data_IF_745924949882
#
_entry.id   IF_745924949882
#
_cell.length_a   1.000
_cell.length_b   1.000
_cell.length_c   1.000
_cell.angle_alpha   90.00
_cell.angle_beta   90.00
_cell.angle_gamma   90.00
#
_symmetry.space_group_name_H-M   'P 1'
#
loop_
_entity.id
_entity.type
_entity.pdbx_description
1 polymer ?
#
# COMPACT_ATOMS: atom_id res chain seq x y z
N UNK A 1 -25.04 26.60 87.67
CA UNK A 1 -24.03 28.07 88.15
C UNK A 1 -24.33 28.36 86.26
N UNK A 2 -23.89 29.94 86.49
CA UNK A 2 -24.90 30.91 85.67
C UNK A 2 -24.47 31.28 84.52
N UNK A 3 -25.16 32.07 83.22
CA UNK A 3 -25.14 33.13 82.69
C UNK A 3 -23.84 33.53 82.07
N UNK A 4 -23.45 33.80 80.80
CA UNK A 4 -24.38 35.03 80.26
C UNK A 4 -23.98 35.37 78.66
N UNK A 5 -24.96 36.14 78.61
CA UNK A 5 -25.42 36.72 77.25
C UNK A 5 -25.08 37.78 77.20
N UNK A 6 -24.19 38.06 75.53
CA UNK A 6 -24.29 39.06 75.03
C UNK A 6 -23.92 39.24 73.51
N UNK A 7 -24.47 40.56 73.18
CA UNK A 7 -25.36 40.77 71.80
C UNK A 7 -24.03 41.88 70.84
N UNK A 8 -24.62 42.11 69.84
CA UNK A 8 -24.35 43.40 69.43
C UNK A 8 -22.65 43.47 68.81
N UNK A 9 -22.28 43.97 67.49
CA UNK A 9 -22.49 44.87 66.34
C UNK A 9 -21.92 44.81 65.18
N UNK A 10 -22.41 45.12 64.19
CA UNK A 10 -21.88 45.74 62.34
C UNK A 10 -20.66 46.13 62.57
N UNK A 11 -19.97 46.02 62.05
CA UNK A 11 -19.54 47.18 61.20
C UNK A 11 -19.25 47.12 59.33
N UNK A 12 -19.65 47.59 58.79
CA UNK A 12 -19.34 47.43 57.39
C UNK A 12 -18.53 49.12 57.54
N UNK A 13 -17.61 49.77 56.36
CA UNK A 13 -16.84 49.30 55.09
C UNK A 13 -15.74 49.57 54.90
N UNK A 14 -14.90 49.62 54.06
CA UNK A 14 -14.33 50.34 53.15
C UNK A 14 -12.87 49.34 52.12
N UNK A 15 -13.57 49.53 50.76
CA UNK A 15 -12.60 49.40 49.93
C UNK A 15 -11.72 50.42 49.62
N UNK A 16 -10.62 50.52 48.75
CA UNK A 16 -10.36 49.54 47.31
C UNK A 16 -8.30 49.41 47.62
N UNK A 17 -8.32 48.52 46.94
CA UNK A 17 -6.69 48.33 45.46
C UNK A 17 -6.23 47.15 45.30
N UNK A 18 -6.09 47.20 43.87
CA UNK A 18 -5.17 46.40 43.11
C UNK A 18 -5.26 44.98 43.67
N UNK A 19 -5.25 43.88 42.29
CA UNK A 19 -4.65 43.59 41.49
C UNK A 19 -3.46 42.79 41.73
N UNK A 20 -3.82 41.71 41.23
CA UNK A 20 -3.24 39.84 40.46
C UNK A 20 -3.98 39.19 40.09
N UNK A 21 -4.21 38.96 38.85
CA UNK A 21 -3.27 38.53 37.59
C UNK A 21 -3.71 37.28 37.33
N UNK A 22 -3.99 36.77 36.34
CA UNK A 22 -4.33 35.23 35.63
C UNK A 22 -3.48 34.07 35.64
N UNK A 23 -3.68 33.11 35.98
CA UNK A 23 -3.00 31.82 35.01
C UNK A 23 -4.25 31.17 34.82
N UNK A 24 -5.29 30.85 33.32
CA UNK A 24 -6.03 30.06 33.17
C UNK A 24 -5.06 28.96 32.11
N UNK A 25 -5.32 27.71 33.38
CA UNK A 25 -4.50 26.39 32.60
C UNK A 25 -5.19 26.13 31.60
N UNK A 26 -4.72 25.84 30.12
CA UNK A 26 -5.17 25.96 28.94
C UNK A 26 -4.42 24.28 28.39
N UNK A 27 -5.18 23.16 29.39
CA UNK A 27 -4.62 22.02 28.64
C UNK A 27 -5.11 21.78 26.95
N UNK A 28 -3.53 22.34 26.42
CA UNK A 28 -3.67 21.63 24.81
C UNK A 28 -3.51 20.22 24.87
N UNK A 29 -4.69 19.05 24.64
CA UNK A 29 -4.22 17.95 24.13
C UNK A 29 -3.36 18.20 22.85
N UNK A 30 -2.86 18.01 22.57
CA UNK A 30 -2.02 17.61 21.28
C UNK A 30 -2.21 16.36 20.83
N UNK A 31 -3.16 16.05 19.75
CA UNK A 31 -3.61 14.95 19.00
C UNK A 31 -2.22 14.87 18.24
N UNK A 32 -1.82 13.77 18.19
CA UNK A 32 -0.87 13.34 17.39
C UNK A 32 -1.44 12.52 16.39
N UNK A 33 -1.76 13.15 15.76
CA UNK A 33 -2.20 12.58 14.37
C UNK A 33 -0.80 11.59 13.26
N UNK A 34 -1.38 10.02 13.56
CA UNK A 34 -0.10 9.29 12.95
C UNK A 34 0.27 10.07 11.70
N UNK A 35 1.51 10.50 11.28
CA UNK A 35 2.26 11.03 10.14
C UNK A 35 2.18 9.46 10.07
N UNK A 36 1.33 9.37 8.76
CA UNK A 36 1.85 7.99 7.73
C UNK A 36 2.64 8.47 7.24
N UNK A 37 3.83 7.70 7.74
CA UNK A 37 5.16 7.18 6.80
C UNK A 37 4.43 6.82 5.01
N UNK A 38 4.41 7.06 4.73
CA UNK A 38 4.62 6.87 2.93
C UNK A 38 5.45 5.64 2.88
N UNK A 39 5.38 4.54 3.44
CA UNK A 39 5.40 2.93 2.89
C UNK A 39 6.26 3.30 1.37
N UNK A 40 6.89 2.10 0.77
CA UNK A 40 6.95 2.21 -0.63
C UNK A 40 5.74 1.23 -1.02
N UNK A 41 4.25 2.14 -0.62
CA UNK A 41 3.47 1.05 -1.18
C UNK A 41 3.34 1.23 -2.58
N UNK A 42 3.47 0.23 -3.28
CA UNK A 42 3.08 0.10 -5.30
C UNK A 42 2.27 1.15 -5.58
N UNK A 43 2.59 2.35 -6.33
CA UNK A 43 1.45 3.85 -6.68
C UNK A 43 0.22 2.34 -7.19
N UNK A 44 -0.73 2.40 -6.71
CA UNK A 44 -1.72 1.45 -7.29
C UNK A 44 -1.95 2.51 -8.77
N UNK A 45 -2.30 1.89 -9.72
CA UNK A 45 -2.43 2.44 -10.73
C UNK A 45 -3.87 3.05 -10.64
N UNK A 46 -4.99 2.59 -10.07
CA UNK A 46 -6.11 2.99 -9.82
C UNK A 46 -6.59 3.57 -8.81
N UNK A 47 -5.58 4.43 -8.57
CA UNK A 47 -5.71 5.89 -7.65
C UNK A 47 -5.32 6.72 -8.92
N UNK A 48 -4.88 6.92 -9.50
CA UNK A 48 -4.36 8.53 -10.71
C UNK A 48 -5.09 7.02 -12.22
N UNK A 49 -4.86 6.16 -12.61
CA UNK A 49 -4.84 5.79 -13.64
C UNK A 49 -6.03 6.47 -14.96
N UNK A 50 -6.05 7.17 -15.77
CA UNK A 50 -7.11 7.59 -16.87
C UNK A 50 -6.56 6.35 -17.70
N UNK A 51 -7.59 5.97 -18.80
CA UNK A 51 -7.79 5.09 -20.03
C UNK A 51 -6.88 5.95 -21.05
N UNK A 52 -5.54 4.59 -21.43
CA UNK A 52 -5.35 5.59 -22.85
C UNK A 52 -5.97 5.87 -23.77
N UNK A 53 -5.39 7.28 -24.12
CA UNK A 53 -5.63 8.02 -25.49
C UNK A 53 -5.69 6.87 -26.60
N UNK A 54 -6.42 7.07 -27.83
CA UNK A 54 -6.49 6.26 -29.18
C UNK A 54 -5.20 6.35 -29.70
N UNK A 55 -4.18 7.73 -29.66
CA UNK A 55 -2.66 8.12 -29.80
C UNK A 55 -1.89 7.51 -29.13
N UNK A 56 -1.61 7.60 -27.64
CA UNK A 56 -0.66 6.59 -26.45
C UNK A 56 -1.11 5.02 -27.08
N UNK A 57 -2.55 4.59 -27.18
CA UNK A 57 -2.17 2.77 -27.62
C UNK A 57 -1.21 2.91 -29.05
N UNK A 58 -1.86 3.77 -30.02
CA UNK A 58 -0.85 3.27 -31.44
C UNK A 58 0.41 3.38 -31.21
N UNK A 59 0.94 4.29 -30.29
CA UNK A 59 2.39 4.58 -29.79
C UNK A 59 2.78 3.29 -28.90
N UNK A 60 2.06 2.52 -28.05
CA UNK A 60 1.93 1.77 -26.81
C UNK A 60 2.11 0.50 -28.31
N UNK A 61 1.29 -0.02 -29.15
CA UNK A 61 1.34 -0.74 -29.95
C UNK A 61 2.57 -1.16 -30.71
N UNK A 62 3.55 0.40 -31.19
CA UNK A 62 4.21 0.21 -31.93
C UNK A 62 5.20 -0.46 -31.04
N UNK A 63 5.53 0.17 -29.69
CA UNK A 63 6.72 0.09 -28.73
C UNK A 63 6.85 -1.41 -28.27
N UNK A 64 5.58 -2.07 -28.47
CA UNK A 64 5.19 -3.82 -27.80
C UNK A 64 5.64 -4.59 -29.29
N UNK A 65 5.58 -4.33 -30.70
CA UNK A 65 5.98 -4.48 -31.59
C UNK A 65 7.67 -4.63 -31.40
N UNK A 66 7.73 -3.91 -30.66
CA UNK A 66 9.89 -3.81 -31.41
C UNK A 66 10.00 -4.53 -30.16
N UNK A 67 9.32 -5.28 -29.06
CA UNK A 67 9.58 -5.70 -27.48
C UNK A 67 9.61 -7.30 -28.15
N UNK A 68 8.74 -7.41 -28.81
CA UNK A 68 8.35 -8.69 -29.73
C UNK A 68 7.90 -9.66 -28.13
N UNK A 69 7.21 -11.24 -28.66
CA UNK A 69 7.10 -11.98 -27.60
C UNK A 69 5.46 -11.93 -27.67
N UNK A 70 5.11 -13.08 -26.74
CA UNK A 70 3.79 -13.29 -26.70
C UNK A 70 3.23 -12.20 -25.79
N UNK A 71 1.57 -11.84 -26.26
CA UNK A 71 0.99 -10.82 -25.32
C UNK A 71 0.87 -11.05 -24.06
N UNK A 72 1.14 -12.58 -23.75
CA UNK A 72 0.44 -13.21 -22.45
C UNK A 72 0.76 -14.71 -22.68
N UNK A 73 0.92 -15.59 -21.48
CA UNK A 73 1.09 -16.74 -21.35
C UNK A 73 -0.11 -17.27 -20.40
N UNK A 74 -0.36 -18.57 -20.63
CA UNK A 74 -1.67 -19.23 -19.28
C UNK A 74 -0.87 -20.36 -18.60
N UNK A 75 0.54 -20.43 -18.58
CA UNK A 75 1.61 -21.01 -17.93
C UNK A 75 2.81 -20.39 -18.00
N UNK A 76 3.82 -19.65 -16.59
CA UNK A 76 4.67 -19.75 -16.64
C UNK A 76 5.51 -21.01 -15.82
N UNK A 77 6.39 -21.73 -16.76
CA UNK A 77 7.73 -22.62 -16.86
C UNK A 77 8.35 -22.31 -15.87
N UNK A 78 8.78 -21.25 -16.07
CA UNK A 78 10.04 -20.58 -15.27
C UNK A 78 10.53 -18.88 -14.83
N UNK A 79 11.81 -18.61 -14.15
CA UNK A 79 11.97 -17.42 -14.50
C UNK A 79 11.96 -16.75 -15.15
N UNK A 80 12.69 -17.24 -15.99
CA UNK A 80 12.56 -16.69 -17.59
C UNK A 80 11.66 -16.14 -17.85
N UNK A 81 10.69 -16.53 -18.32
CA UNK A 81 9.32 -16.38 -19.02
C UNK A 81 8.12 -15.43 -17.53
N UNK A 82 8.91 -15.48 -16.65
CA UNK A 82 8.08 -14.35 -15.59
C UNK A 82 8.66 -13.12 -15.53
N UNK A 83 10.21 -13.42 -15.84
CA UNK A 83 11.06 -11.81 -16.33
C UNK A 83 10.90 -11.65 -17.61
N UNK A 84 10.21 -12.45 -18.34
CA UNK A 84 10.02 -11.89 -19.79
C UNK A 84 8.69 -11.23 -19.71
N UNK A 85 7.66 -11.65 -19.06
CA UNK A 85 6.43 -10.66 -18.82
C UNK A 85 6.34 -9.58 -17.93
N UNK A 86 7.74 -9.41 -16.86
CA UNK A 86 7.12 -8.33 -15.73
C UNK A 86 7.82 -7.61 -16.26
N UNK A 87 6.91 -6.36 -15.62
CA UNK A 87 7.54 -4.84 -15.75
C UNK A 87 8.27 -4.62 -13.97
N UNK A 88 9.33 -4.44 -13.72
CA UNK A 88 9.87 -3.67 -12.73
C UNK A 88 10.04 -2.21 -12.23
N UNK A 89 9.53 -2.48 -10.69
CA UNK A 89 9.67 -1.69 -10.16
C UNK A 89 11.03 -1.53 -9.76
N UNK A 90 11.49 -0.42 -9.40
CA UNK A 90 12.50 0.56 -8.49
C UNK A 90 13.54 -0.49 -8.95
N UNK A 91 14.06 -0.59 -10.49
CA UNK A 91 14.85 -1.65 -10.94
C UNK A 91 16.30 -0.79 -10.96
N UNK A 92 17.02 -2.39 -10.19
CA UNK A 92 18.96 -1.91 -9.60
C UNK A 92 18.54 -1.71 -8.15
N UNK A 93 17.79 -1.41 -7.59
CA UNK A 93 17.70 -1.19 -6.58
C UNK A 93 17.32 -2.11 -4.78
N UNK A 94 17.48 -2.20 -3.56
CA UNK A 94 17.09 -3.13 -3.31
C UNK A 94 15.44 -2.90 -2.74
N UNK A 95 15.02 -2.61 -2.92
CA UNK A 95 13.53 -2.17 -3.31
C UNK A 95 12.71 -2.64 -4.65
N UNK A 96 13.55 -3.67 -5.08
CA UNK A 96 13.04 -4.38 -6.65
C UNK A 96 11.85 -5.12 -6.87
N UNK A 97 10.81 -4.78 -7.45
CA UNK A 97 9.63 -5.28 -7.74
C UNK A 97 9.10 -5.81 -9.19
N UNK A 98 9.84 -6.57 -9.42
CA UNK A 98 9.45 -7.42 -10.53
C UNK A 98 7.55 -8.10 -10.57
N UNK A 99 6.96 -7.82 -11.24
CA UNK A 99 5.65 -8.46 -11.13
C UNK A 99 4.84 -8.21 -12.68
N UNK A 100 3.83 -9.06 -12.42
CA UNK A 100 2.87 -9.42 -13.98
C UNK A 100 1.50 -9.26 -13.16
N UNK A 101 0.80 -8.78 -13.77
CA UNK A 101 -0.67 -8.89 -13.85
C UNK A 101 -0.90 -10.21 -14.30
N UNK A 102 -2.23 -10.54 -13.62
CA UNK A 102 -2.66 -11.87 -14.36
C UNK A 102 -4.57 -11.83 -14.15
N UNK A 103 -5.30 -12.12 -15.60
CA UNK A 103 -6.55 -12.15 -15.26
C UNK A 103 -7.07 -13.66 -15.53
N UNK A 104 -8.08 -14.24 -14.53
CA UNK A 104 -8.63 -15.28 -14.30
C UNK A 104 -10.24 -15.12 -15.05
N UNK A 105 -10.49 -16.04 -15.89
CA UNK A 105 -11.72 -16.12 -16.97
C UNK A 105 -12.24 -17.38 -16.28
N UNK A 106 -13.34 -16.79 -15.41
CA UNK A 106 -14.08 -17.94 -14.76
C UNK A 106 -15.17 -18.85 -16.17
N UNK A 107 -15.59 -18.36 -17.17
CA UNK A 107 -16.44 -18.68 -18.32
C UNK A 107 -16.01 -19.52 -18.79
N UNK A 108 -14.43 -19.39 -18.75
CA UNK A 108 -13.64 -20.54 -19.99
C UNK A 108 -12.61 -21.22 -19.01
N UNK A 109 -13.34 -22.07 -18.14
CA UNK A 109 -12.71 -23.22 -17.20
C UNK A 109 -11.98 -22.80 -16.06
N UNK A 110 -11.84 -21.08 -15.63
CA UNK A 110 -11.08 -20.82 -14.75
C UNK A 110 -9.80 -20.36 -15.47
N UNK A 111 -9.71 -19.86 -16.73
CA UNK A 111 -8.76 -20.05 -17.82
C UNK A 111 -7.84 -18.65 -17.13
N UNK A 112 -5.95 -18.86 -16.75
CA UNK A 112 -5.55 -17.67 -16.54
C UNK A 112 -4.75 -17.77 -17.47
N UNK A 113 -4.54 -16.10 -17.84
CA UNK A 113 -3.64 -15.08 -18.40
C UNK A 113 -2.69 -14.59 -17.84
N UNK A 114 -1.40 -14.70 -18.01
CA UNK A 114 -0.15 -13.93 -17.13
C UNK A 114 0.42 -12.95 -18.13
N UNK A 115 -0.57 -11.45 -17.98
CA UNK A 115 0.00 -10.71 -19.07
C UNK A 115 1.39 -9.89 -19.40
N UNK A 116 1.77 -10.10 -20.62
CA UNK A 116 3.13 -8.97 -20.90
C UNK A 116 2.72 -7.53 -19.85
N UNK A 117 2.85 -7.33 -18.99
CA UNK A 117 2.72 -6.18 -17.84
C UNK A 117 3.29 -4.66 -18.63
N UNK A 118 4.70 -4.80 -19.29
CA UNK A 118 4.92 -3.32 -20.01
C UNK A 118 3.93 -3.10 -21.42
N UNK A 119 2.93 -3.76 -22.25
CA UNK A 119 2.28 -4.50 -22.95
C UNK A 119 0.88 -3.65 -22.25
N UNK A 120 0.30 -4.04 -20.84
CA UNK A 120 -0.74 -4.21 -20.42
C UNK A 120 -0.68 -3.55 -19.23
N UNK A 121 -0.36 -2.55 -19.14
CA UNK A 121 -0.35 -1.37 -18.48
C UNK A 121 -1.65 -1.87 -16.76
N UNK A 122 -2.89 -1.93 -17.39
CA UNK A 122 -3.72 -2.40 -16.75
C UNK A 122 -4.36 -3.79 -16.99
N UNK A 123 -5.07 -4.25 -15.92
CA UNK A 123 -6.08 -6.06 -16.37
C UNK A 123 -6.91 -5.22 -17.61
N UNK A 124 -7.74 -4.08 -17.65
CA UNK A 124 -8.93 -3.19 -18.14
C UNK A 124 -8.49 -3.27 -19.64
N UNK A 125 -6.94 -2.85 -19.96
CA UNK A 125 -6.59 -3.14 -21.20
C UNK A 125 -6.56 -4.31 -21.95
N UNK A 126 -5.87 -5.46 -21.39
CA UNK A 126 -6.04 -6.87 -21.75
C UNK A 126 -6.92 -7.15 -21.91
N UNK A 127 -8.55 -7.17 -21.16
CA UNK A 127 -9.79 -7.75 -20.97
C UNK A 127 -10.32 -7.44 -22.42
N UNK A 128 -10.48 -5.78 -22.11
CA UNK A 128 -11.07 -4.76 -23.17
C UNK A 128 -10.80 -5.69 -24.66
N UNK A 129 -9.37 -5.32 -25.19
CA UNK A 129 -9.13 -6.14 -26.01
C UNK A 129 -9.18 -7.52 -26.47
N UNK A 130 -9.02 -8.41 -25.46
CA UNK A 130 -9.34 -9.66 -25.96
C UNK A 130 -10.83 -10.00 -25.85
N UNK A 131 -11.85 -8.80 -25.11
CA UNK A 131 -13.46 -8.99 -25.44
C UNK A 131 -13.92 -10.02 -24.46
N UNK A 132 -12.86 -9.90 -23.22
CA UNK A 132 -12.87 -10.65 -22.27
C UNK A 132 -14.33 -9.66 -20.79
N UNK A 133 -14.40 -8.57 -21.39
CA UNK A 133 -15.16 -8.07 -20.56
C UNK A 133 -17.29 -7.96 -21.03
N UNK A 134 -18.26 -8.19 -20.17
CA UNK A 134 -19.32 -8.25 -20.98
C UNK A 134 -20.12 -6.53 -21.47
N UNK A 135 -19.34 -5.62 -21.10
CA UNK A 135 -20.02 -4.77 -21.97
C UNK A 135 -18.40 -3.40 -21.80
N UNK A 136 -18.51 -2.17 -22.22
CA UNK A 136 -17.47 -1.34 -22.05
C UNK A 136 -18.06 -0.22 -21.31
N UNK A 137 -18.99 -0.16 -20.34
CA UNK A 137 -19.24 1.06 -19.30
C UNK A 137 -18.41 0.80 -18.01
N UNK A 138 -17.89 1.70 -17.12
CA UNK A 138 -17.88 1.55 -16.44
C UNK A 138 -17.88 0.53 -15.13
N UNK A 139 -19.43 0.92 -14.96
CA UNK A 139 -20.50 -0.39 -13.99
C UNK A 139 -19.54 -1.76 -14.09
N UNK A 140 -19.94 -2.22 -15.54
CA UNK A 140 -19.12 -3.77 -15.97
C UNK A 140 -17.75 -3.70 -15.14
N UNK A 141 -17.04 -2.70 -15.50
CA UNK A 141 -15.73 -2.89 -15.21
C UNK A 141 -15.80 -2.83 -13.43
N UNK A 142 -16.46 -2.39 -12.55
CA UNK A 142 -16.59 -2.34 -11.46
C UNK A 142 -17.39 -3.35 -10.41
N UNK A 143 -18.24 -3.90 -11.31
CA UNK A 143 -18.38 -5.32 -11.20
C UNK A 143 -17.80 -6.84 -11.24
N UNK A 144 -16.57 -6.23 -11.82
CA UNK A 144 -15.21 -7.28 -11.98
C UNK A 144 -14.35 -7.27 -10.63
N UNK A 145 -14.64 -6.17 -9.58
CA UNK A 145 -14.31 -5.95 -8.13
C UNK A 145 -14.93 -6.06 -7.57
N UNK A 146 -16.75 -6.10 -7.40
CA UNK A 146 -17.08 -6.36 -6.41
C UNK A 146 -18.31 -7.11 -6.47
N UNK A 147 -18.74 -7.65 -7.68
CA UNK A 147 -19.63 -8.80 -7.67
C UNK A 147 -19.00 -9.98 -7.14
N UNK A 148 -19.41 -10.86 -6.19
CA UNK A 148 -18.73 -12.32 -5.69
C UNK A 148 -18.72 -13.56 -6.68
N UNK A 149 -19.82 -12.97 -7.80
CA UNK A 149 -19.99 -14.31 -8.70
C UNK A 149 -19.53 -13.37 -9.82
N UNK A 150 -18.85 -12.14 -10.50
CA UNK A 150 -18.40 -11.76 -11.08
C UNK A 150 -17.33 -12.89 -11.86
N UNK A 151 -17.26 -12.57 -13.28
CA UNK A 151 -16.50 -14.10 -14.59
C UNK A 151 -14.69 -13.36 -14.39
N UNK A 152 -14.52 -12.11 -14.10
CA UNK A 152 -12.95 -12.30 -14.26
C UNK A 152 -12.38 -11.66 -12.63
N UNK A 153 -11.15 -12.32 -12.39
CA UNK A 153 -10.51 -12.01 -11.30
C UNK A 153 -9.26 -11.02 -11.79
N UNK A 154 -8.73 -10.11 -11.18
CA UNK A 154 -7.67 -9.08 -11.55
C UNK A 154 -6.29 -9.05 -10.37
N UNK A 155 -5.57 -9.94 -10.62
CA UNK A 155 -4.79 -9.68 -9.55
C UNK A 155 -3.20 -9.92 -9.72
N UNK A 156 -2.38 -9.08 -8.91
CA UNK A 156 -0.62 -9.27 -9.74
C UNK A 156 0.15 -10.35 -9.04
N UNK A 157 0.80 -11.07 -9.37
CA UNK A 157 2.06 -11.94 -9.31
C UNK A 157 3.39 -11.05 -8.90
N UNK A 158 3.98 -10.66 -7.98
CA UNK A 158 5.44 -10.10 -7.73
C UNK A 158 6.40 -10.92 -6.76
N UNK A 159 7.84 -10.73 -6.90
CA UNK A 159 8.83 -11.55 -6.62
C UNK A 159 9.12 -10.00 -5.92
N UNK A 160 10.04 -10.34 -4.91
CA UNK A 160 10.54 -9.57 -3.45
C UNK A 160 11.58 -10.08 -3.22
N UNK A 161 12.61 -8.99 -2.84
CA UNK A 161 13.64 -9.97 -2.33
C UNK A 161 13.70 -10.26 -0.68
N UNK A 162 12.94 -9.46 0.10
CA UNK A 162 12.99 -9.82 1.36
C UNK A 162 11.75 -10.59 1.76
N UNK A 163 10.73 -10.69 0.83
CA UNK A 163 9.76 -11.41 0.82
C UNK A 163 10.22 -13.57 0.99
N UNK A 164 9.66 -14.10 1.50
CA UNK A 164 10.01 -15.87 1.26
C UNK A 164 9.42 -16.28 -0.18
N UNK A 165 9.50 -15.66 -1.10
CA UNK A 165 8.78 -16.00 -2.39
C UNK A 165 7.71 -15.25 -3.24
N UNK A 166 7.16 -15.97 -4.18
CA UNK A 166 6.40 -15.29 -5.22
C UNK A 166 5.50 -14.78 -3.82
N UNK A 167 4.83 -13.72 -4.38
CA UNK A 167 3.10 -13.01 -3.97
C UNK A 167 2.36 -12.60 -4.67
N UNK A 168 1.19 -12.91 -4.50
CA UNK A 168 -0.24 -12.76 -5.31
C UNK A 168 -0.71 -11.46 -4.13
N UNK A 169 -1.59 -10.55 -5.00
CA UNK A 169 -2.25 -9.74 -4.20
C UNK A 169 -3.52 -9.14 -5.32
N UNK A 170 -4.74 -8.40 -4.68
CA UNK A 170 -5.92 -8.06 -5.40
C UNK A 170 -5.91 -6.50 -4.65
N UNK A 171 -5.98 -5.91 -5.39
CA UNK A 171 -6.19 -4.75 -5.54
C UNK A 171 -7.08 -4.56 -4.14
N UNK A 172 -7.04 -3.35 -3.08
CA UNK A 172 -7.25 -3.00 -1.86
C UNK A 172 -8.63 -2.93 -1.89
N UNK A 173 -9.50 -2.28 -2.75
CA UNK A 173 -10.88 -2.60 -2.65
C UNK A 173 -11.39 -3.04 -3.56
N UNK A 174 -10.58 -4.31 -3.62
CA UNK A 174 -11.45 -5.48 -3.98
C UNK A 174 -12.12 -6.34 -3.54
N UNK A 175 -13.45 -6.90 -3.49
CA UNK A 175 -14.07 -7.84 -2.61
C UNK A 175 -14.18 -9.42 -3.07
N UNK A 176 -13.03 -9.42 -2.76
CA UNK A 176 -12.43 -10.63 -3.29
C UNK A 176 -13.44 -12.14 -2.06
N UNK A 177 -13.77 -12.88 -2.39
CA UNK A 177 -14.86 -13.73 -1.73
C UNK A 177 -13.54 -15.06 -1.01
N UNK A 178 -13.70 -15.85 -0.14
CA UNK A 178 -12.96 -17.17 0.12
C UNK A 178 -12.95 -17.96 -1.27
N UNK A 179 -13.94 -18.37 -1.57
CA UNK A 179 -13.71 -19.19 -3.30
C UNK A 179 -13.58 -18.99 -4.04
N UNK A 180 -12.83 -17.08 -4.35
CA UNK A 180 -12.58 -16.81 -5.61
C UNK A 180 -11.10 -16.93 -5.22
N UNK A 181 -10.61 -16.28 -3.65
CA UNK A 181 -9.28 -16.31 -3.23
C UNK A 181 -9.21 -17.86 -3.53
N UNK A 182 -9.60 -18.80 -3.04
CA UNK A 182 -9.15 -20.38 -3.21
C UNK A 182 -8.82 -21.08 -5.18
N UNK A 183 -9.62 -20.49 -5.61
CA UNK A 183 -9.96 -20.40 -6.74
C UNK A 183 -8.21 -19.87 -7.67
N UNK A 184 -8.01 -19.16 -6.76
CA UNK A 184 -6.42 -17.90 -7.68
C UNK A 184 -5.82 -18.86 -6.88
N UNK A 185 -5.32 -19.11 -5.59
CA UNK A 185 -4.49 -20.00 -5.20
C UNK A 185 -3.77 -21.54 -6.04
N UNK A 186 -5.49 -21.89 -6.07
CA UNK A 186 -5.69 -23.43 -6.87
C UNK A 186 -5.03 -22.87 -8.34
N UNK A 187 -5.33 -22.11 -9.08
CA UNK A 187 -5.13 -21.81 -10.59
C UNK A 187 -3.44 -21.16 -10.32
N UNK A 188 -2.57 -20.73 -9.52
CA UNK A 188 -1.48 -20.22 -9.35
C UNK A 188 -0.63 -21.43 -9.10
N UNK A 189 -0.79 -22.04 -8.44
CA UNK A 189 -0.06 -23.61 -7.70
C UNK A 189 -0.51 -24.16 -9.11
N UNK A 190 -1.37 -24.48 -10.19
CA UNK A 190 -1.11 -25.13 -11.39
C UNK A 190 -0.85 -25.02 -12.26
N UNK A 191 -0.15 -23.82 -12.73
CA UNK A 191 -0.20 -22.81 -13.58
C UNK A 191 1.04 -22.50 -13.82
N UNK A 192 1.70 -21.95 -12.32
CA UNK A 192 3.11 -20.93 -11.42
C UNK A 192 4.41 -21.78 -11.93
N UNK A 193 5.34 -21.98 -11.93
CA UNK A 193 6.73 -22.57 -11.67
C UNK A 193 7.00 -22.98 -10.72
N UNK A 194 6.39 -21.79 -9.48
CA UNK A 194 7.26 -21.58 -7.87
C UNK A 194 6.20 -21.90 -6.59
N UNK A 195 6.13 -21.88 -5.59
CA UNK A 195 4.86 -21.59 -4.41
C UNK A 195 4.99 -20.10 -4.50
N UNK A 196 3.33 -19.94 -4.55
CA UNK A 196 2.57 -18.27 -4.45
C UNK A 196 2.30 -18.31 -3.18
N UNK A 197 2.33 -17.29 -2.26
CA UNK A 197 1.99 -16.39 -1.14
C UNK A 197 0.57 -16.04 -1.53
N UNK A 198 -0.27 -15.69 -0.69
CA UNK A 198 -1.12 -14.57 -0.57
C UNK A 198 -0.75 -13.71 -0.02
N UNK A 199 -0.52 -12.04 -0.81
CA UNK A 199 -0.51 -10.97 0.43
C UNK A 199 -1.62 -9.95 0.47
N UNK A 200 -1.95 -10.00 1.52
CA UNK A 200 -3.59 -8.92 2.18
C UNK A 200 -2.84 -7.98 1.72
N UNK A 201 -3.98 -6.72 1.29
CA UNK A 201 -4.03 -5.54 1.38
C UNK A 201 -5.18 -4.64 2.16
N UNK A 202 -5.77 -5.44 2.25
CA UNK A 202 -6.70 -4.62 3.43
C UNK A 202 -7.11 -5.78 4.38
N UNK A 203 -7.52 -5.25 5.71
CA UNK A 203 -8.03 -5.81 7.10
C UNK A 203 -9.33 -7.05 6.20
N UNK A 204 -10.27 -6.73 5.45
CA UNK A 204 -11.00 -7.49 4.92
C UNK A 204 -10.37 -8.23 3.63
N UNK A 205 -9.07 -8.02 3.05
CA UNK A 205 -8.43 -9.50 2.55
C UNK A 205 -8.36 -10.44 3.50
N UNK A 206 -7.71 -9.92 4.78
CA UNK A 206 -7.24 -11.22 5.60
C UNK A 206 -8.00 -11.92 6.52
N UNK A 207 -8.98 -10.90 6.78
CA UNK A 207 -10.61 -11.96 7.42
C UNK A 207 -10.92 -13.61 6.29
N UNK A 208 -10.98 -12.82 4.93
CA UNK A 208 -11.15 -13.50 4.20
C UNK A 208 -10.07 -14.37 3.86
N UNK A 209 -8.85 -13.93 3.62
CA UNK A 209 -8.10 -15.31 3.86
C UNK A 209 -8.33 -16.76 5.09
N UNK A 210 -7.99 -16.01 6.11
CA UNK A 210 -8.60 -16.67 7.11
C UNK A 210 -9.91 -17.58 7.15
N UNK A 211 -10.83 -17.20 6.22
CA UNK A 211 -11.97 -17.53 5.99
C UNK A 211 -11.78 -18.84 5.16
N UNK A 212 -10.93 -17.96 4.63
CA UNK A 212 -10.56 -19.17 2.76
C UNK A 212 -9.48 -20.15 3.66
N UNK A 213 -9.26 -20.34 5.17
CA UNK A 213 -7.58 -21.45 5.25
C UNK A 213 -6.76 -21.37 4.50
N UNK A 214 -6.49 -19.82 3.93
CA UNK A 214 -5.22 -19.70 3.11
C UNK A 214 -4.21 -19.00 4.14
N UNK A 215 -2.98 -19.60 4.48
CA UNK A 215 -2.11 -18.43 4.57
C UNK A 215 -1.59 -17.59 4.12
N UNK A 216 -1.42 -16.42 4.26
CA UNK A 216 -1.09 -15.21 3.97
C UNK A 216 -0.48 -14.18 4.78
N UNK A 217 0.82 -13.42 3.68
CA UNK A 217 1.58 -12.23 4.66
C UNK A 217 0.94 -11.15 4.59
N UNK A 218 0.66 -10.27 5.51
CA UNK A 218 -0.17 -9.09 5.93
C UNK A 218 1.56 -7.73 5.03
N UNK A 219 0.78 -6.53 4.95
CA UNK A 219 1.68 -5.50 4.09
C UNK A 219 2.83 -4.93 5.70
N UNK A 220 2.55 -5.56 6.84
CA UNK A 220 2.98 -4.77 7.86
C UNK A 220 4.03 -5.92 8.24
N UNK A 221 3.82 -7.51 8.29
CA UNK A 221 4.85 -8.70 8.12
C UNK A 221 5.90 -8.17 7.69
N UNK A 222 5.75 -7.80 5.93
CA UNK A 222 6.95 -7.32 5.25
C UNK A 222 7.29 -6.02 6.03
N UNK A 223 6.67 -5.12 6.04
CA UNK A 223 7.54 -3.81 6.56
C UNK A 223 8.47 -4.17 7.58
N UNK A 224 8.12 -5.30 8.71
CA UNK A 224 9.13 -5.59 9.79
C UNK A 224 10.49 -6.08 9.35
N UNK A 225 10.12 -6.92 8.33
CA UNK A 225 11.52 -7.73 7.76
C UNK A 225 12.38 -6.57 6.88
N UNK A 226 11.97 -5.39 6.33
CA UNK A 226 12.21 -4.35 6.04
C UNK A 226 13.26 -3.73 7.02
N UNK A 227 14.50 -4.29 7.39
CA UNK A 227 15.31 -3.70 8.18
C UNK A 227 15.68 -2.14 7.30
N UNK A 228 15.40 -2.03 6.51
CA UNK A 228 15.95 -0.51 5.96
C UNK A 228 15.41 -0.10 4.85
N UNK A 229 14.41 1.65 5.09
CA UNK A 229 13.95 2.10 4.47
C UNK A 229 14.69 3.29 3.77
N UNK A 230 15.46 3.80 2.79
CA UNK A 230 16.31 4.55 2.33
C UNK A 230 14.89 5.54 1.74
N UNK A 231 15.14 6.73 2.44
CA UNK A 231 14.47 7.76 2.03
C UNK A 231 14.94 9.23 1.69
N UNK A 232 16.13 8.94 1.23
CA UNK A 232 17.17 9.70 0.63
C UNK A 232 17.95 9.09 -0.52
N UNK A 233 17.98 8.50 -1.43
CA UNK A 233 18.31 8.12 -2.45
C UNK A 233 19.93 8.87 -2.96
N UNK A 234 20.45 9.13 -2.27
CA UNK A 234 22.04 9.99 -2.65
C UNK A 234 23.09 9.62 -1.46
N UNK A 235 24.73 9.55 -1.75
CA UNK A 235 25.63 9.64 -0.97
C UNK A 235 26.09 10.29 -0.78
N UNK A 236 26.21 10.93 0.63
CA UNK A 236 27.08 11.86 1.63
C UNK A 236 27.51 11.55 2.55
N UNK A 237 29.20 11.78 2.65
CA UNK A 237 30.47 11.59 3.80
C UNK A 237 30.64 12.95 4.60
N UNK A 238 30.32 13.02 6.26
CA UNK A 238 29.81 14.06 7.03
C UNK A 238 30.11 14.00 8.26
N UNK A 239 30.52 15.01 9.09
CA UNK A 239 30.63 14.46 10.39
C UNK A 239 29.45 13.94 11.22
N UNK A 240 29.31 12.57 11.73
CA UNK A 240 28.50 12.09 12.31
C UNK A 240 27.84 13.40 14.19
N UNK A 241 26.52 13.60 13.61
CA UNK A 241 26.40 14.62 15.24
C UNK A 241 25.10 13.79 15.63
N UNK A 242 25.23 12.87 17.03
CA UNK A 242 24.19 12.70 17.48
C UNK A 242 23.24 13.45 18.85
N UNK A 243 22.21 13.93 18.29
CA UNK A 243 21.38 15.20 18.71
C UNK A 243 20.57 14.68 19.70
N UNK A 244 19.69 15.58 20.98
CA UNK A 244 18.47 14.85 21.81
C UNK A 244 17.40 15.72 21.18
N UNK A 245 17.53 16.93 20.39
CA UNK A 245 16.13 17.96 20.07
C UNK A 245 16.75 18.32 19.22
N UNK A 246 16.54 18.73 18.24
CA UNK A 246 16.69 19.83 17.02
C UNK A 246 16.75 20.92 17.72
N UNK A 247 16.09 21.86 18.57
CA UNK A 247 15.64 23.03 18.48
C UNK A 247 17.32 23.53 19.77
N UNK A 248 18.07 22.67 19.82
CA UNK A 248 19.53 22.96 20.68
C UNK A 248 20.45 22.58 19.81
N UNK A 249 20.64 23.03 18.69
CA UNK A 249 21.78 22.91 17.92
C UNK A 249 22.16 23.61 17.33
N UNK A 250 22.65 24.81 17.68
CA UNK A 250 23.43 25.99 17.06
C UNK A 250 24.69 25.82 16.46
N UNK A 251 25.33 25.05 16.32
CA UNK A 251 26.86 24.47 15.96
C UNK A 251 26.57 23.62 14.49
N UNK A 252 25.57 23.35 14.45
CA UNK A 252 25.57 22.45 13.64
C UNK A 252 25.87 23.02 12.12
N UNK A 253 27.01 22.32 11.23
CA UNK A 253 27.51 22.31 10.35
C UNK A 253 26.98 21.90 9.13
N UNK A 254 26.87 22.50 7.51
CA UNK A 254 25.97 21.75 6.17
C UNK A 254 27.01 20.33 6.15
N UNK A 255 28.00 19.91 6.67
CA UNK A 255 28.17 18.97 6.28
C UNK A 255 28.24 17.91 7.49
N UNK A 256 27.33 18.06 8.85
CA UNK A 256 27.37 17.19 9.71
C UNK A 256 25.81 16.42 8.96
N UNK A 257 26.11 15.05 9.64
CA UNK A 257 25.23 14.22 9.37
C UNK A 257 24.80 13.76 10.98
N UNK A 258 22.95 14.81 10.85
CA UNK A 258 22.00 14.71 11.99
C UNK A 258 21.86 13.44 12.46
N UNK A 259 21.49 12.78 13.64
CA UNK A 259 20.81 11.41 13.98
C UNK A 259 20.43 12.04 15.43
N UNK A 260 18.64 11.98 15.57
CA UNK A 260 18.31 12.70 16.77
C UNK A 260 17.79 10.91 17.72
N UNK A 261 18.57 11.36 18.32
CA UNK A 261 18.74 10.40 19.72
C UNK A 261 17.30 10.57 20.04
N UNK A 262 16.36 8.77 19.92
CA UNK A 262 15.18 8.82 20.54
C UNK A 262 15.16 8.05 22.06
N UNK A 263 15.68 8.35 22.93
CA UNK A 263 16.16 7.60 24.46
C UNK A 263 14.32 8.24 25.10
#
# INVERSE_FOLDING_TARGET
MPASRASLRLRRASRPGLLALTASGLLALSVVLPAAAQTARKPSPYENARPLRPDERAAQQTADAKRGGPAYLEQIGGKAQFQQLARVYNPGTPLEIPHVLFVIDRKHADRIYYLDTPRYTLHENFARERRLLPGTDKATLIAQYKDPDRRLLFGTLSWQRDLPGYTYEFWEGDRVTPALLRLTQDKLRDTFYAPVQFKANSTIHEQTAQAAGLAFVTQEALLREQTFLPLNTGRAEGRLRIVKSVDDTPDLAPTDIVVLDRS
#
